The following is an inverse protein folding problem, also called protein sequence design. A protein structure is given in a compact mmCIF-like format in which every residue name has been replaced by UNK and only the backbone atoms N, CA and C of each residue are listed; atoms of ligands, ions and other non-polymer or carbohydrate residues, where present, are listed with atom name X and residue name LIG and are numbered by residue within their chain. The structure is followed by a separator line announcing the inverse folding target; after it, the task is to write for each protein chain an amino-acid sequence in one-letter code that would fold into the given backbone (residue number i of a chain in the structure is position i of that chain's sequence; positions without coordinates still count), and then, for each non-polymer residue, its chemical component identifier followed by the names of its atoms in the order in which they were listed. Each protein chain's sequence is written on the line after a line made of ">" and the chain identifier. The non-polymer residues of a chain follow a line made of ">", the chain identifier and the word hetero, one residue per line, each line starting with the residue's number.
data_IF_780078620949
#
_entry.id   IF_780078620949
#
_cell.length_a   1.000
_cell.length_b   1.000
_cell.length_c   1.000
_cell.angle_alpha   90.00
_cell.angle_beta   90.00
_cell.angle_gamma   90.00
#
_symmetry.space_group_name_H-M   'P 1'
#
loop_
_entity.id
_entity.type
_entity.pdbx_description
1 polymer ?
#
# COMPACT_ATOMS: atom_id res chain seq x y z
N UNK A 1 20.72 13.93 -6.72
CA UNK A 1 21.62 13.41 -5.37
C UNK A 1 20.59 14.52 -4.55
N UNK A 2 20.42 14.43 -3.13
CA UNK A 2 19.71 15.47 -2.36
C UNK A 2 21.41 15.59 -0.98
N UNK A 3 20.76 17.23 -0.97
CA UNK A 3 21.54 17.73 -0.07
C UNK A 3 21.53 17.50 1.13
N UNK A 4 22.56 17.85 2.06
CA UNK A 4 22.28 17.13 3.30
C UNK A 4 21.20 18.35 4.54
N UNK A 5 20.84 19.40 3.80
CA UNK A 5 19.85 20.11 4.56
C UNK A 5 18.52 19.99 3.84
N UNK A 6 18.37 18.97 2.92
CA UNK A 6 17.33 18.59 2.32
C UNK A 6 17.03 17.25 3.13
N UNK A 7 17.81 16.29 3.42
CA UNK A 7 17.61 14.96 3.89
C UNK A 7 17.25 15.52 5.52
N UNK A 8 18.26 16.18 6.03
CA UNK A 8 17.70 16.68 7.62
C UNK A 8 16.29 17.04 7.55
N UNK A 9 15.67 17.85 6.67
CA UNK A 9 14.29 18.46 7.04
C UNK A 9 13.59 16.91 6.81
N UNK A 10 13.68 16.47 6.15
CA UNK A 10 12.65 15.14 5.58
C UNK A 10 12.60 14.30 6.43
N UNK A 11 13.67 14.00 7.40
CA UNK A 11 14.12 13.47 8.43
C UNK A 11 13.27 13.71 9.32
N UNK A 12 13.46 14.67 9.83
CA UNK A 12 12.86 15.65 10.97
C UNK A 12 11.47 15.61 10.98
N UNK A 13 10.39 15.91 10.14
CA UNK A 13 9.45 15.39 9.33
C UNK A 13 8.79 14.47 9.65
N UNK A 14 9.47 13.08 9.11
CA UNK A 14 9.40 12.19 9.61
C UNK A 14 9.06 11.64 10.99
N UNK A 15 10.18 12.19 11.85
CA UNK A 15 10.60 11.81 13.21
C UNK A 15 9.44 12.20 13.64
N UNK A 16 8.91 13.93 13.42
CA UNK A 16 8.13 14.59 14.35
C UNK A 16 6.78 14.34 13.80
N UNK A 17 6.44 13.64 12.87
CA UNK A 17 5.02 12.61 12.71
C UNK A 17 4.86 11.76 13.65
N UNK A 18 6.23 10.59 13.75
CA UNK A 18 6.03 9.47 14.44
C UNK A 18 5.78 9.51 15.96
N UNK A 19 6.46 10.64 16.27
CA UNK A 19 6.47 11.70 17.59
C UNK A 19 5.51 11.58 18.56
N UNK A 20 4.61 12.45 17.42
CA UNK A 20 3.09 12.56 17.43
C UNK A 20 2.21 11.90 17.60
N UNK A 21 2.45 10.45 16.67
CA UNK A 21 1.83 9.67 16.49
C UNK A 21 1.75 8.40 17.81
N UNK A 22 2.81 7.94 17.85
CA UNK A 22 3.28 6.93 19.24
C UNK A 22 4.17 7.33 20.28
N UNK A 23 3.54 8.76 20.63
CA UNK A 23 4.18 9.56 21.72
C UNK A 23 4.62 8.97 23.05
N UNK A 24 5.54 7.95 23.13
CA UNK A 24 6.76 6.84 23.87
C UNK A 24 7.65 7.80 24.34
N UNK A 25 8.46 7.38 25.40
CA UNK A 25 9.74 7.50 26.19
C UNK A 25 11.09 7.03 25.81
N UNK A 26 10.39 5.97 25.51
CA UNK A 26 11.35 4.23 25.30
C UNK A 26 10.79 3.74 24.30
N UNK A 27 10.68 4.77 23.23
CA UNK A 27 10.70 4.09 21.37
C UNK A 27 11.73 3.20 20.88
N UNK A 28 11.53 2.15 21.04
CA UNK A 28 12.47 1.42 19.93
C UNK A 28 11.88 0.78 18.51
N UNK A 29 12.76 1.42 17.13
CA UNK A 29 12.20 1.33 16.03
C UNK A 29 13.22 -0.07 16.13
N UNK A 30 12.57 -0.82 15.33
CA UNK A 30 12.82 -2.00 14.11
C UNK A 30 12.89 -1.84 13.20
N UNK A 31 13.25 -1.59 12.19
CA UNK A 31 13.49 -1.14 10.32
C UNK A 31 13.56 -2.36 9.81
N UNK A 32 11.96 -2.66 8.99
CA UNK A 32 12.37 -4.27 8.19
C UNK A 32 12.15 -4.09 7.24
N UNK A 33 12.02 -3.02 6.82
CA UNK A 33 11.72 -2.07 5.48
C UNK A 33 12.92 -3.07 4.64
N UNK A 34 12.98 -3.05 3.35
CA UNK A 34 14.25 -3.26 1.95
C UNK A 34 15.04 -2.65 2.00
N UNK A 35 16.58 -2.80 2.40
CA UNK A 35 17.43 -1.64 2.66
C UNK A 35 18.55 -1.71 1.22
N UNK A 36 18.28 -2.35 0.65
CA UNK A 36 19.48 -2.76 -0.64
C UNK A 36 19.25 -1.34 -1.75
N UNK A 37 18.32 -1.82 -3.02
CA UNK A 37 18.30 -0.68 -3.96
C UNK A 37 17.49 0.68 -3.79
N UNK A 38 16.76 0.58 -2.05
CA UNK A 38 15.86 1.58 -1.77
C UNK A 38 16.25 2.95 -0.98
N UNK A 39 15.70 3.59 -1.61
CA UNK A 39 15.70 4.78 -0.51
C UNK A 39 15.02 4.81 0.54
N UNK A 40 13.53 4.05 0.43
CA UNK A 40 12.89 4.18 1.84
C UNK A 40 13.56 3.37 2.97
N UNK A 41 13.95 2.36 3.19
CA UNK A 41 14.20 1.90 4.20
C UNK A 41 15.33 2.39 4.95
N UNK A 42 16.64 2.96 3.96
CA UNK A 42 17.66 3.91 4.79
C UNK A 42 17.42 5.29 4.69
N UNK A 43 15.98 5.79 4.65
CA UNK A 43 15.60 7.41 5.19
C UNK A 43 14.84 7.10 6.28
N UNK A 44 13.77 5.75 6.11
CA UNK A 44 13.00 5.79 7.38
C UNK A 44 14.07 5.59 8.26
N UNK A 45 14.69 4.34 8.37
CA UNK A 45 16.09 4.14 9.59
C UNK A 45 16.80 5.59 10.10
N UNK A 46 17.45 6.30 8.91
CA UNK A 46 17.73 7.75 9.36
C UNK A 46 17.15 8.23 10.33
N UNK A 47 15.66 8.87 9.92
CA UNK A 47 14.67 9.35 9.96
C UNK A 47 14.35 8.78 11.58
N UNK A 48 14.01 7.74 12.07
CA UNK A 48 13.39 7.25 13.21
C UNK A 48 14.95 7.03 13.91
N UNK A 49 15.75 6.94 13.39
CA UNK A 49 17.27 7.64 14.72
C UNK A 49 17.34 8.92 15.41
N UNK A 50 16.23 10.01 15.01
CA UNK A 50 16.46 11.01 15.63
C UNK A 50 15.46 10.92 17.22
N UNK A 51 14.21 9.74 16.72
CA UNK A 51 13.50 10.21 18.27
C UNK A 51 13.48 8.56 18.81
N UNK A 52 14.12 7.35 18.42
CA UNK A 52 14.08 6.11 19.26
C UNK A 52 15.83 5.57 18.58
N UNK A 53 15.88 4.59 19.65
CA UNK A 53 17.05 3.61 19.62
C UNK A 53 16.57 3.12 18.21
N UNK A 54 17.52 2.30 17.39
CA UNK A 54 17.18 2.26 15.62
C UNK A 54 17.99 0.81 15.68
N UNK A 55 17.48 -0.39 14.96
CA UNK A 55 17.76 -1.16 14.57
C UNK A 55 16.99 -1.75 13.45
N UNK A 56 18.33 -1.58 12.35
CA UNK A 56 18.22 -2.11 10.40
C UNK A 56 17.58 -3.32 10.49
N UNK A 57 16.61 -4.17 10.57
CA UNK A 57 16.63 -5.76 10.51
C UNK A 57 16.26 -5.80 9.06
N UNK A 58 15.97 -5.55 7.91
CA UNK A 58 15.55 -5.94 7.01
C UNK A 58 14.54 -6.20 6.99
N UNK A 59 13.41 -7.17 5.83
CA UNK A 59 12.52 -7.97 6.36
C UNK A 59 12.93 -9.74 6.46
N UNK A 60 13.13 -9.51 7.83
CA UNK A 60 14.06 -10.75 8.13
C UNK A 60 13.73 -10.77 10.01
N UNK A 61 12.19 -11.81 9.70
CA UNK A 61 11.45 -12.27 10.64
C UNK A 61 12.11 -12.77 11.77
N UNK A 62 13.11 -13.73 11.82
CA UNK A 62 13.58 -14.18 13.01
C UNK A 62 14.89 -12.85 13.59
N UNK A 63 15.37 -12.03 12.66
CA UNK A 63 16.60 -11.36 13.28
C UNK A 63 15.83 -10.12 13.90
N UNK A 64 14.51 -10.26 13.25
CA UNK A 64 12.99 -8.78 14.34
C UNK A 64 12.56 -9.57 15.57
N UNK A 65 12.37 -10.99 15.79
CA UNK A 65 12.38 -11.90 16.79
C UNK A 65 13.57 -11.77 17.80
N UNK A 66 14.77 -12.00 17.08
CA UNK A 66 15.98 -12.52 17.63
C UNK A 66 16.33 -10.58 18.80
N UNK A 67 15.91 -9.51 17.90
CA UNK A 67 16.62 -8.65 18.34
C UNK A 67 15.85 -8.14 19.53
N UNK A 68 13.71 -8.39 19.24
CA UNK A 68 13.18 -8.18 20.53
C UNK A 68 13.55 -8.92 22.15
N UNK A 69 13.89 -10.16 21.46
CA UNK A 69 13.76 -10.90 22.43
C UNK A 69 15.10 -10.23 23.13
N UNK A 70 16.08 -10.59 22.75
CA UNK A 70 17.46 -9.34 23.67
C UNK A 70 17.37 -8.54 23.83
N UNK A 71 16.31 -7.22 23.73
CA UNK A 71 16.55 -6.28 23.89
C UNK A 71 15.43 -6.54 25.38
N UNK A 72 14.32 -7.11 25.01
CA UNK A 72 13.34 -7.54 26.28
C UNK A 72 11.95 -6.46 26.13
N UNK A 73 10.44 -6.83 27.12
CA UNK A 73 9.73 -6.09 27.03
C UNK A 73 9.75 -4.72 27.61
N UNK A 74 10.74 -4.23 28.05
CA UNK A 74 10.71 -3.22 28.69
C UNK A 74 10.64 -1.60 27.85
N UNK A 75 10.75 -1.94 26.31
CA UNK A 75 10.53 -0.68 25.25
C UNK A 75 9.19 -0.79 24.83
N UNK A 76 8.97 0.41 24.01
CA UNK A 76 7.76 0.31 23.35
C UNK A 76 8.27 0.35 21.79
N UNK A 77 7.83 -0.82 21.02
CA UNK A 77 8.60 -1.34 19.83
C UNK A 77 7.95 -0.73 18.92
N UNK A 78 8.25 0.12 17.75
CA UNK A 78 7.85 0.48 16.80
C UNK A 78 8.37 -0.13 15.56
N UNK A 79 7.66 -1.16 14.89
CA UNK A 79 8.07 -2.31 13.99
C UNK A 79 8.05 -1.48 12.47
N UNK A 80 8.64 -1.20 11.67
CA UNK A 80 8.05 -0.18 10.18
C UNK A 80 8.49 -1.49 9.38
N UNK A 81 7.29 -1.59 8.11
CA UNK A 81 7.67 -2.38 6.98
C UNK A 81 6.46 -2.57 6.45
N UNK A 82 6.65 -3.50 5.09
CA UNK A 82 5.43 -3.26 4.16
C UNK A 82 4.31 -4.19 4.88
N UNK A 83 3.31 -3.81 4.80
CA UNK A 83 2.09 -4.64 5.30
C UNK A 83 1.91 -6.02 4.94
N UNK A 84 1.79 -6.60 4.06
CA UNK A 84 1.93 -8.15 4.00
C UNK A 84 3.45 -8.79 5.15
N UNK A 85 4.05 -8.14 5.11
CA UNK A 85 5.19 -8.42 5.49
C UNK A 85 5.11 -8.71 7.16
N UNK A 86 4.45 -7.21 7.98
CA UNK A 86 4.23 -7.54 9.10
C UNK A 86 3.06 -8.49 9.32
N UNK A 87 2.15 -8.53 8.42
CA UNK A 87 1.08 -10.29 8.64
C UNK A 87 1.98 -11.15 9.23
N UNK A 88 3.16 -11.58 8.21
CA UNK A 88 3.97 -12.88 8.28
C UNK A 88 4.34 -12.69 9.50
N UNK A 89 5.18 -11.47 10.15
CA UNK A 89 5.66 -11.33 11.38
C UNK A 89 4.53 -11.35 12.36
N UNK A 90 3.01 -11.21 12.60
CA UNK A 90 2.33 -11.48 13.62
C UNK A 90 1.70 -13.33 13.63
N UNK A 91 2.15 -13.51 12.52
CA UNK A 91 1.53 -15.24 12.04
C UNK A 91 2.88 -15.78 13.07
N UNK A 92 3.92 -15.52 12.32
CA UNK A 92 5.20 -16.36 13.23
C UNK A 92 5.01 -16.12 14.77
N UNK A 93 4.98 -15.10 15.30
CA UNK A 93 4.84 -14.37 16.70
C UNK A 93 3.21 -15.33 17.36
N UNK A 94 2.54 -15.89 16.79
CA UNK A 94 1.17 -16.37 17.06
C UNK A 94 1.65 -18.36 17.25
N UNK A 95 2.60 -17.95 16.82
CA UNK A 95 2.75 -19.80 16.99
C UNK A 95 3.49 -19.57 17.85
N UNK A 96 4.02 -19.08 18.97
CA UNK A 96 4.62 -19.00 20.26
C UNK A 96 3.67 -17.64 21.01
N UNK A 97 2.48 -17.57 21.31
CA UNK A 97 2.13 -16.35 21.38
C UNK A 97 2.62 -15.85 23.16
N UNK A 98 2.62 -16.90 23.95
CA UNK A 98 3.23 -16.86 25.13
C UNK A 98 4.45 -15.86 25.22
N UNK A 99 5.34 -16.20 24.36
CA UNK A 99 6.79 -15.71 24.48
C UNK A 99 6.85 -13.67 24.38
N UNK A 100 5.56 -13.81 23.43
CA UNK A 100 5.38 -12.02 23.43
C UNK A 100 4.17 -10.94 23.77
N UNK A 101 3.37 -11.49 24.87
CA UNK A 101 2.41 -11.53 25.40
C UNK A 101 2.51 -10.07 26.11
N UNK A 102 3.93 -9.97 26.55
CA UNK A 102 4.27 -8.80 27.67
C UNK A 102 5.16 -7.45 26.72
N UNK A 103 4.90 -7.54 25.65
CA UNK A 103 5.81 -6.90 24.39
C UNK A 103 5.06 -5.58 24.16
N UNK A 104 5.22 -4.17 24.17
CA UNK A 104 4.07 -3.26 23.72
C UNK A 104 4.69 -2.97 21.96
N UNK A 105 3.63 -3.18 21.50
CA UNK A 105 4.31 -2.78 19.66
C UNK A 105 3.18 -2.26 18.95
N UNK A 106 3.75 -1.04 18.21
CA UNK A 106 3.32 -0.09 17.40
C UNK A 106 4.04 -0.35 15.69
N UNK A 107 3.00 -0.63 14.77
CA UNK A 107 3.42 -0.50 13.07
C UNK A 107 3.61 0.86 12.75
N UNK A 108 4.43 0.95 11.94
CA UNK A 108 4.47 2.25 10.69
C UNK A 108 4.47 1.42 9.39
N UNK A 109 3.79 1.53 8.61
CA UNK A 109 4.25 0.69 6.97
C UNK A 109 3.92 1.58 6.28
N UNK A 110 3.99 1.01 4.97
CA UNK A 110 4.21 1.66 3.69
C UNK A 110 4.63 0.99 2.76
N UNK A 111 4.98 2.01 1.57
CA UNK A 111 5.33 1.48 0.57
C UNK A 111 3.59 0.84 -0.55
N UNK A 112 2.78 0.17 0.26
CA UNK A 112 1.73 -0.45 0.01
C UNK A 112 0.55 -0.03 0.40
N UNK A 113 -0.64 0.33 0.27
CA UNK A 113 -1.79 -0.03 0.68
C UNK A 113 -2.19 -1.11 1.65
N UNK A 114 -2.57 -0.43 2.71
CA UNK A 114 -3.14 -1.74 3.84
C UNK A 114 -4.45 -1.73 3.84
N UNK A 115 -5.18 -2.67 4.12
CA UNK A 115 -6.45 -2.93 3.89
C UNK A 115 -6.90 -3.10 5.48
N UNK A 116 -8.28 -2.04 5.62
CA UNK A 116 -9.02 -2.30 7.24
C UNK A 116 -8.94 -3.32 7.94
N UNK A 117 -9.32 -4.61 6.83
CA UNK A 117 -9.38 -5.90 7.65
C UNK A 117 -7.61 -6.50 7.81
N UNK A 118 -6.79 -5.97 7.10
CA UNK A 118 -5.41 -6.57 7.62
C UNK A 118 -5.01 -5.82 8.72
N UNK A 119 -5.44 -4.22 8.77
CA UNK A 119 -5.62 -3.41 10.01
C UNK A 119 -6.09 -4.07 11.26
N UNK A 120 -7.01 -4.45 11.11
CA UNK A 120 -8.09 -5.45 12.52
C UNK A 120 -6.84 -6.79 12.82
N UNK A 121 -6.90 -7.33 11.73
CA UNK A 121 -5.78 -8.31 12.18
C UNK A 121 -4.49 -7.78 12.69
N UNK A 122 -3.87 -7.11 12.36
CA UNK A 122 -2.62 -6.59 12.95
C UNK A 122 -2.58 -6.04 14.45
N UNK A 123 -3.85 -4.98 14.76
CA UNK A 123 -4.38 -4.66 15.90
C UNK A 123 -4.67 -5.79 17.17
N UNK A 124 -4.79 -6.67 16.59
CA UNK A 124 -5.14 -8.09 17.43
C UNK A 124 -3.10 -8.16 18.48
N UNK A 125 -2.63 -7.85 17.81
CA UNK A 125 -1.32 -7.87 18.33
C UNK A 125 -0.31 -6.58 18.22
N UNK A 126 -0.56 -5.57 17.88
CA UNK A 126 -0.59 -4.30 17.76
C UNK A 126 -0.95 -3.52 18.60
N UNK A 127 -0.75 -2.63 19.45
CA UNK A 127 -1.47 -1.80 19.68
C UNK A 127 -1.76 -0.32 18.94
N UNK A 128 -1.60 -0.39 18.00
CA UNK A 128 -1.83 1.09 16.78
C UNK A 128 -0.58 0.10 15.33
N UNK A 129 -1.42 0.72 14.11
CA UNK A 129 -0.71 0.41 12.85
C UNK A 129 -1.11 1.45 12.32
N UNK A 130 -0.28 2.17 11.85
CA UNK A 130 -0.46 3.48 10.88
C UNK A 130 0.56 3.04 9.70
N UNK A 131 -0.08 3.55 8.50
CA UNK A 131 0.34 3.91 7.15
C UNK A 131 0.89 5.47 6.58
N UNK A 132 2.28 5.13 5.96
CA UNK A 132 2.87 6.57 5.34
C UNK A 132 2.72 6.61 4.00
N UNK A 133 2.46 7.66 3.35
CA UNK A 133 2.33 7.79 1.93
C UNK A 133 3.96 8.79 1.36
N UNK A 134 4.20 8.30 0.60
CA UNK A 134 5.96 8.51 0.19
C UNK A 134 6.20 8.30 -1.45
N UNK A 135 6.63 9.03 -1.89
CA UNK A 135 7.44 8.70 -3.41
C UNK A 135 8.62 8.97 -3.58
N UNK A 136 9.61 7.89 -4.08
CA UNK A 136 11.16 7.26 -3.87
C UNK A 136 12.05 8.91 -4.84
N UNK A 137 11.15 9.20 -5.40
CA UNK A 137 11.92 10.34 -6.57
C UNK A 137 11.09 11.72 -6.10
N UNK A 138 10.24 12.03 -5.17
CA UNK A 138 10.49 13.25 -4.21
C UNK A 138 10.53 13.26 -3.12
N UNK A 139 9.85 12.45 -2.17
CA UNK A 139 10.35 12.50 -0.65
C UNK A 139 9.82 11.36 0.06
N UNK A 140 10.00 10.54 0.92
CA UNK A 140 9.55 10.24 2.31
C UNK A 140 8.05 11.07 2.88
N UNK A 141 7.17 10.35 3.60
CA UNK A 141 6.87 11.08 4.95
C UNK A 141 5.65 12.34 3.58
N UNK A 142 5.01 12.10 2.59
CA UNK A 142 4.38 13.43 2.20
C UNK A 142 2.98 13.59 3.08
N UNK A 143 2.95 12.18 3.19
CA UNK A 143 1.27 12.15 4.39
C UNK A 143 1.45 10.91 5.02
N UNK A 144 0.46 10.50 6.23
CA UNK A 144 0.28 9.63 6.80
C UNK A 144 -0.91 9.39 7.58
N UNK A 145 -1.10 8.32 7.88
CA UNK A 145 -2.39 8.08 8.62
C UNK A 145 -2.76 8.61 10.10
N UNK A 146 -3.53 9.02 11.04
CA UNK A 146 -3.71 9.32 12.32
C UNK A 146 -5.27 8.58 12.56
N UNK A 147 -5.00 8.81 14.35
CA UNK A 147 -6.30 8.53 14.65
C UNK A 147 -8.04 8.85 13.57
N UNK A 148 -7.47 9.99 13.49
CA UNK A 148 -9.10 10.54 12.74
C UNK A 148 -8.94 10.27 10.91
N UNK A 149 -7.67 9.94 10.35
CA UNK A 149 -7.76 9.54 9.10
C UNK A 149 -8.34 7.87 9.27
N UNK A 150 -7.97 7.24 10.27
CA UNK A 150 -8.71 5.55 10.22
C UNK A 150 -9.88 5.77 10.59
N UNK A 151 -10.28 6.72 11.50
CA UNK A 151 -11.81 6.52 11.58
C UNK A 151 -12.57 7.07 9.94
N UNK A 152 -12.28 8.26 9.93
CA UNK A 152 -12.71 8.47 8.25
C UNK A 152 -12.56 7.12 7.45
N UNK A 153 -11.78 6.92 7.53
CA UNK A 153 -11.17 5.45 6.39
C UNK A 153 -12.31 4.43 6.60
N UNK A 154 -12.81 3.74 8.16
CA UNK A 154 -13.26 3.09 8.30
C UNK A 154 -14.93 3.57 8.04
N UNK A 155 -15.43 4.77 8.94
CA UNK A 155 -16.61 5.31 8.16
C UNK A 155 -17.09 5.29 6.50
N UNK A 156 -15.31 5.36 5.29
CA UNK A 156 -16.01 5.12 3.67
C UNK A 156 -15.97 3.81 3.65
N UNK A 157 -15.44 2.58 4.81
CA UNK A 157 -15.69 1.23 4.26
C UNK A 157 -17.01 0.91 4.33
N UNK A 158 -17.87 1.10 5.49
CA UNK A 158 -19.13 0.55 6.53
C UNK A 158 -20.32 1.36 6.09
N UNK A 159 -20.18 2.90 5.72
CA UNK A 159 -21.40 4.03 5.88
C UNK A 159 -21.36 4.13 4.24
N UNK A 160 -22.07 3.65 3.44
CA UNK A 160 -22.37 4.54 2.36
C UNK A 160 -22.96 5.60 1.59
N UNK A 161 -23.78 6.13 2.36
CA UNK A 161 -23.79 7.31 2.41
C UNK A 161 -22.68 8.38 2.81
N UNK A 162 -22.62 7.99 3.59
CA UNK A 162 -21.03 8.69 3.81
C UNK A 162 -19.88 8.77 2.85
N UNK A 163 -19.85 7.58 2.30
CA UNK A 163 -18.94 7.44 0.91
C UNK A 163 -19.63 8.40 -0.34
N UNK A 164 -21.08 7.74 -0.41
CA UNK A 164 -21.56 8.71 -1.43
C UNK A 164 -21.24 10.36 -1.39
N UNK A 165 -21.73 10.60 -0.21
CA UNK A 165 -21.35 12.38 0.37
C UNK A 165 -19.80 12.87 0.10
N UNK A 166 -19.17 12.11 0.15
CA UNK A 166 -17.86 12.27 0.43
C UNK A 166 -16.68 12.41 -1.03
N UNK A 167 -17.62 11.30 -1.73
CA UNK A 167 -16.27 10.79 -2.96
C UNK A 167 -17.66 10.51 -4.67
N UNK A 168 -18.73 10.66 -4.13
CA UNK A 168 -20.13 10.39 -5.20
C UNK A 168 -20.45 8.77 -5.14
N UNK A 169 -21.90 9.66 -5.70
CA UNK A 169 -22.75 7.83 -5.51
C UNK A 169 -22.07 6.73 -6.06
N UNK A 170 -21.72 6.97 -7.43
CA UNK A 170 -20.61 6.10 -8.38
C UNK A 170 -19.37 5.49 -7.34
N UNK A 171 -18.85 5.65 -6.43
CA UNK A 171 -17.65 5.12 -6.40
C UNK A 171 -17.75 4.35 -5.38
N UNK A 172 -17.62 3.44 -5.71
CA UNK A 172 -17.26 1.66 -5.17
C UNK A 172 -15.93 1.56 -4.23
N UNK A 173 -14.85 2.03 -4.67
CA UNK A 173 -13.22 1.86 -4.22
C UNK A 173 -13.36 2.56 -3.05
N UNK A 174 -13.06 2.13 -1.60
CA UNK A 174 -12.01 2.86 -0.21
C UNK A 174 -10.55 3.23 -0.58
N UNK A 175 -10.65 4.88 -0.37
CA UNK A 175 -9.33 5.23 -0.87
C UNK A 175 -8.35 4.64 0.82
N UNK A 176 -7.18 5.00 0.48
CA UNK A 176 -6.27 5.11 1.86
C UNK A 176 -6.55 6.58 2.52
N UNK A 177 -6.54 6.46 3.61
CA UNK A 177 -6.74 8.00 3.88
C UNK A 177 -6.39 9.03 4.77
N UNK A 178 -5.48 9.99 3.89
CA UNK A 178 -3.94 9.89 5.55
C UNK A 178 -4.16 11.53 5.06
N UNK A 179 -3.63 12.43 6.06
CA UNK A 179 -3.13 13.85 6.42
C UNK A 179 -2.02 14.37 6.14
N UNK A 180 -2.23 15.05 5.14
CA UNK A 180 -0.80 16.14 5.24
C UNK A 180 -0.63 17.31 5.20
N UNK A 181 1.25 17.50 5.33
CA UNK A 181 1.61 19.05 5.73
C UNK A 181 1.12 19.95 4.30
N UNK A 182 0.41 20.75 4.47
CA UNK A 182 0.72 21.43 2.83
C UNK A 182 1.49 22.91 2.49
N UNK A 183 2.45 23.01 3.99
CA UNK A 183 3.26 23.64 4.11
C UNK A 183 4.90 22.70 3.63
N UNK A 184 4.47 21.53 3.81
CA UNK A 184 5.76 20.76 3.15
C UNK A 184 5.65 20.36 1.79
N UNK A 185 4.44 20.03 1.35
CA UNK A 185 4.32 19.48 0.03
C UNK A 185 2.78 19.80 0.12
N UNK A 186 3.14 21.08 -0.95
CA UNK A 186 1.69 21.43 -1.75
C UNK A 186 1.14 20.06 -2.58
N UNK A 187 -0.12 19.53 -2.91
CA UNK A 187 -0.59 18.52 -3.34
C UNK A 187 -1.95 19.35 -4.16
N UNK A 188 -1.72 19.03 -5.56
CA UNK A 188 -3.73 19.55 -6.10
C UNK A 188 -3.91 18.39 -7.04
N UNK A 189 -5.04 18.06 -7.41
CA UNK A 189 -5.19 16.95 -8.65
C UNK A 189 -5.42 18.06 -10.04
N UNK A 190 -5.30 16.95 -11.18
CA UNK A 190 -5.48 17.33 -12.27
C UNK A 190 -7.29 17.28 -12.64
N UNK A 191 -7.97 17.73 -13.64
CA UNK A 191 -9.14 17.32 -14.19
C UNK A 191 -9.28 15.88 -14.25
N UNK A 192 -8.41 15.20 -14.55
CA UNK A 192 -8.56 14.03 -14.64
C UNK A 192 -8.41 12.67 -13.67
N UNK A 193 -8.32 13.41 -12.53
CA UNK A 193 -7.97 12.84 -10.89
C UNK A 193 -6.94 12.31 -10.60
N UNK A 194 -5.62 13.07 -11.50
CA UNK A 194 -3.87 12.36 -10.86
C UNK A 194 -3.54 13.52 -10.23
N UNK A 195 -2.69 12.90 -8.64
CA UNK A 195 -2.24 13.57 -8.02
C UNK A 195 -0.89 14.33 -8.36
N UNK A 196 -1.17 15.64 -8.37
CA UNK A 196 0.08 16.57 -8.43
C UNK A 196 0.85 17.27 -7.25
N UNK A 197 2.20 16.90 -6.99
CA UNK A 197 2.96 17.38 -6.02
C UNK A 197 3.99 18.44 -6.40
N UNK A 198 3.90 19.37 -5.20
CA UNK A 198 5.00 20.82 -5.36
C UNK A 198 5.67 20.02 -4.18
N UNK A 199 7.02 20.61 -3.76
CA UNK A 199 8.19 20.45 -2.88
C UNK A 199 8.48 22.05 -2.60
N UNK A 200 7.80 22.17 -1.44
CA UNK A 200 7.98 23.51 -0.68
C UNK A 200 9.02 24.16 -0.10
N UNK A 201 9.60 23.10 0.18
CA UNK A 201 10.94 23.15 1.15
C UNK A 201 12.34 23.57 0.46
N UNK A 202 12.58 24.77 0.43
CA UNK A 202 13.63 25.61 0.30
C UNK A 202 15.03 24.97 0.34
N UNK A 203 14.76 24.02 1.30
CA UNK A 203 16.26 23.12 1.17
C UNK A 203 16.84 21.76 -0.27
N UNK A 204 15.71 22.13 -0.69
CA UNK A 204 15.64 20.98 -2.29
C UNK A 204 17.00 21.38 -2.98
N UNK A 205 17.47 20.58 -3.73
CA UNK A 205 18.36 20.70 -4.88
C UNK A 205 17.87 21.61 -5.86
N UNK A 206 16.93 20.30 -6.45
CA UNK A 206 15.96 20.00 -7.54
C UNK A 206 14.62 20.36 -6.96
N UNK A 207 14.31 21.44 -7.37
CA UNK A 207 12.67 21.95 -7.35
C UNK A 207 11.80 21.24 -8.03
N UNK A 208 10.76 20.47 -7.25
CA UNK A 208 9.84 19.39 -7.80
C UNK A 208 8.38 20.51 -7.75
N UNK A 209 7.79 20.87 -8.85
CA UNK A 209 7.09 21.68 -9.58
C UNK A 209 6.12 21.05 -10.11
N UNK A 210 4.82 21.05 -9.67
CA UNK A 210 3.42 19.87 -10.11
C UNK A 210 4.25 18.92 -10.67
N UNK A 211 5.01 18.10 -10.00
CA UNK A 211 5.45 16.88 -10.33
C UNK A 211 4.37 15.78 -10.19
N UNK A 212 3.56 15.31 -11.22
CA UNK A 212 2.75 13.92 -11.70
C UNK A 212 3.19 12.71 -11.07
N UNK A 213 3.08 12.90 -10.11
CA UNK A 213 3.08 10.94 -9.33
C UNK A 213 2.29 10.44 -9.95
N UNK A 214 1.43 10.05 -10.73
CA UNK A 214 0.56 8.78 -11.18
C UNK A 214 -0.10 8.55 -10.50
N UNK A 215 -0.59 8.92 -9.44
CA UNK A 215 -1.30 8.09 -8.27
C UNK A 215 -3.03 9.01 -8.83
N UNK A 216 -3.95 8.14 -8.35
CA UNK A 216 -4.92 8.74 -8.04
C UNK A 216 -5.82 9.28 -7.08
N UNK A 217 -6.21 10.32 -6.86
CA UNK A 217 -6.79 11.05 -5.47
C UNK A 217 -7.37 12.06 -5.47
N UNK A 218 -8.11 12.29 -4.24
CA UNK A 218 -8.96 13.04 -3.70
C UNK A 218 -8.69 13.64 -2.93
N UNK A 219 -8.96 15.47 -3.25
CA UNK A 219 -8.50 16.21 -1.80
C UNK A 219 -9.51 16.90 -1.42
N UNK A 220 -9.75 16.65 0.60
CA UNK A 220 -10.45 17.20 0.57
C UNK A 220 -10.02 18.25 2.16
N UNK A 221 -10.12 19.59 1.93
CA UNK A 221 -9.88 20.39 3.18
C UNK A 221 -10.23 20.12 4.71
N UNK A 222 -9.82 20.28 5.97
CA UNK A 222 -10.09 19.94 7.10
C UNK A 222 -11.76 20.43 7.36
N UNK A 223 -11.65 21.67 7.23
CA UNK A 223 -13.27 21.96 6.97
C UNK A 223 -14.37 21.65 6.36
N UNK A 224 -14.07 20.86 5.18
CA UNK A 224 -15.07 20.88 4.69
C UNK A 224 -15.03 19.21 5.04
N UNK A 225 -14.28 18.25 5.32
CA UNK A 225 -14.15 17.18 6.27
C UNK A 225 -15.10 16.78 7.36
N UNK A 226 -14.75 17.96 8.40
CA UNK A 226 -15.52 18.55 9.12
C UNK A 226 -17.12 19.06 8.82
N UNK A 227 -17.35 19.44 7.65
CA UNK A 227 -18.67 19.97 7.38
C UNK A 227 -19.29 18.07 6.60
N UNK A 228 -18.89 17.43 6.17
CA UNK A 228 -19.32 15.92 5.60
C UNK A 228 -19.40 15.01 6.64
N UNK A 229 -18.49 15.11 7.96
CA UNK A 229 -19.02 14.25 9.21
C UNK A 229 -19.82 14.68 10.07
N UNK A 230 -20.08 15.92 9.79
CA UNK A 230 -21.17 16.46 10.97
C UNK A 230 -22.79 15.85 10.40
N UNK A 231 -22.63 15.66 9.19
CA UNK A 231 -24.07 15.17 8.77
C UNK A 231 -24.76 13.47 9.37
N UNK A 232 -23.57 13.04 9.50
CA UNK A 232 -23.65 11.50 10.28
C UNK A 232 -23.25 11.88 11.82
N UNK A 233 -23.84 12.02 12.48
CA UNK A 233 -24.10 12.16 13.69
C UNK A 233 -22.56 11.29 14.68
N UNK A 234 -22.68 9.84 14.62
CA UNK A 234 -22.23 9.05 15.59
C UNK A 234 -20.31 9.03 14.63
N UNK A 235 -20.10 9.20 13.27
CA UNK A 235 -18.91 9.65 12.92
C UNK A 235 -18.46 10.98 13.28
N UNK A 236 -19.25 12.12 13.61
CA UNK A 236 -18.85 13.01 13.99
C UNK A 236 -18.35 12.73 15.50
N UNK A 237 -18.76 12.24 16.40
CA UNK A 237 -18.65 12.07 17.79
C UNK A 237 -17.24 11.19 17.40
N UNK A 238 -17.11 10.33 17.02
CA UNK A 238 -15.79 9.38 16.75
C UNK A 238 -14.66 9.93 16.22
N UNK A 239 -15.07 10.76 15.23
CA UNK A 239 -13.46 11.89 14.43
C UNK A 239 -13.52 12.96 16.28
N UNK A 240 -14.76 13.51 16.42
CA UNK A 240 -14.06 14.26 17.76
C UNK A 240 -12.90 13.86 18.82
N UNK A 241 -13.53 12.83 18.64
CA UNK A 241 -12.68 11.63 19.96
C UNK A 241 -11.40 11.04 19.48
N UNK A 242 -11.22 11.07 18.31
CA UNK A 242 -9.99 10.99 17.95
C UNK A 242 -9.24 12.23 17.61
N UNK A 243 -9.81 13.21 17.19
CA UNK A 243 -8.77 14.26 17.18
C UNK A 243 -8.71 15.20 18.69
N UNK A 244 -9.11 14.52 19.49
CA UNK A 244 -8.72 15.21 20.73
C UNK A 244 -7.01 14.47 20.91
N UNK A 245 -6.64 13.87 20.46
CA UNK A 245 -5.23 13.31 20.75
C UNK A 245 -4.20 14.17 19.76
N UNK A 246 -4.11 14.12 19.13
CA UNK A 246 -3.39 15.03 18.08
C UNK A 246 -3.82 15.78 17.70
N UNK A 247 -4.78 16.90 17.82
CA UNK A 247 -5.14 17.98 17.35
C UNK A 247 -4.69 19.35 16.59
N UNK A 248 -4.49 18.24 15.16
CA UNK A 248 -3.79 18.81 13.84
C UNK A 248 -5.24 18.61 13.07
N UNK A 249 -5.43 20.30 12.18
CA UNK A 249 -5.66 20.56 11.42
C UNK A 249 -5.30 20.58 9.80
N UNK A 250 -4.92 19.13 9.98
CA UNK A 250 -4.14 19.07 8.53
C UNK A 250 -5.59 19.18 7.29
N UNK A 251 -5.36 19.08 6.16
CA UNK A 251 -6.23 18.45 4.73
C UNK A 251 -6.15 16.84 4.77
N UNK A 252 -6.80 16.64 4.04
CA UNK A 252 -6.93 14.77 3.67
C UNK A 252 -6.39 14.78 2.26
N UNK A 253 -5.57 13.53 1.70
CA UNK A 253 -5.20 13.25 0.82
C UNK A 253 -6.44 11.52 0.67
N UNK A 254 -7.10 11.27 0.04
CA UNK A 254 -7.55 10.12 -0.41
C UNK A 254 -7.28 9.37 -1.73
N UNK A 255 -6.70 8.45 -1.47
CA UNK A 255 -5.40 7.86 -2.48
C UNK A 255 -6.07 6.47 -3.01
N UNK A 256 -6.58 5.98 -4.31
CA UNK A 256 -7.15 5.32 -4.57
C UNK A 256 -5.96 4.40 -5.59
N UNK A 257 -4.50 4.31 -5.46
CA UNK A 257 -3.85 3.59 -5.90
C UNK A 257 -3.18 4.32 -7.31
N UNK A 258 -2.73 3.86 -8.65
CA UNK A 258 -1.97 4.21 -9.26
C UNK A 258 -2.68 4.67 -10.97
N UNK A 259 -3.01 5.35 -11.39
CA UNK A 259 -4.10 5.63 -12.44
C UNK A 259 -3.70 4.91 -13.68
N UNK A 260 -2.06 4.24 -13.98
CA UNK A 260 -1.56 3.69 -14.78
C UNK A 260 -1.95 1.88 -14.83
N UNK A 261 -2.82 1.29 -13.75
CA UNK A 261 -2.51 0.20 -13.54
C UNK A 261 -1.28 -0.64 -12.68
N UNK A 262 -0.07 -0.18 -12.36
CA UNK A 262 0.73 -0.73 -11.75
C UNK A 262 0.55 -0.51 -9.84
N UNK A 263 0.38 -1.96 -10.00
CA UNK A 263 0.19 -2.53 -8.30
C UNK A 263 1.77 -2.58 -7.63
N UNK A 264 1.69 -2.57 -6.30
CA UNK A 264 2.83 -2.28 -5.75
C UNK A 264 2.67 -4.07 -4.72
N UNK A 265 3.58 -4.63 -4.95
CA UNK A 265 3.90 -6.03 -4.03
C UNK A 265 4.98 -6.08 -3.44
N UNK A 266 5.08 -6.29 -2.22
CA UNK A 266 6.36 -6.51 -1.20
C UNK A 266 7.45 -5.43 -1.68
N UNK A 267 7.30 -4.37 -1.66
CA UNK A 267 7.71 -2.94 -2.00
C UNK A 267 8.57 -2.58 -4.02
N UNK A 268 7.85 -3.79 -4.75
CA UNK A 268 8.47 -3.85 -5.73
C UNK A 268 6.86 -3.39 -6.68
N UNK A 269 7.60 -2.14 -7.54
CA UNK A 269 6.77 -1.83 -8.50
C UNK A 269 6.21 -2.68 -9.46
N UNK A 270 4.76 -3.05 -10.24
CA UNK A 270 4.61 -4.15 -11.06
C UNK A 270 3.67 -3.62 -11.88
N UNK A 271 4.51 -3.49 -13.27
CA UNK A 271 3.70 -2.54 -13.99
C UNK A 271 3.34 -2.95 -15.22
N UNK A 272 2.48 -2.70 -16.09
CA UNK A 272 1.35 -3.40 -16.80
C UNK A 272 2.48 -3.83 -17.96
N UNK A 273 3.31 -2.80 -18.70
CA UNK A 273 3.78 -3.14 -19.75
C UNK A 273 5.02 -4.21 -19.73
N UNK A 274 5.88 -4.67 -17.93
CA UNK A 274 6.46 -5.54 -17.76
C UNK A 274 5.87 -6.96 -17.76
N UNK A 275 4.70 -6.97 -17.57
CA UNK A 275 3.65 -8.11 -17.42
C UNK A 275 3.38 -8.51 -18.42
N UNK A 276 3.14 -7.49 -19.56
CA UNK A 276 3.20 -7.90 -21.10
C UNK A 276 4.23 -8.53 -21.85
N UNK A 277 5.49 -8.18 -22.00
CA UNK A 277 6.49 -8.70 -22.01
C UNK A 277 6.65 -9.95 -21.37
N UNK A 278 6.49 -10.05 -20.30
CA UNK A 278 6.52 -11.34 -19.93
C UNK A 278 5.56 -12.27 -20.05
N UNK A 279 4.33 -12.25 -20.54
CA UNK A 279 3.47 -12.96 -20.90
C UNK A 279 3.73 -13.33 -22.94
N UNK A 280 4.89 -12.74 -23.29
CA UNK A 280 5.16 -13.00 -24.93
C UNK A 280 6.08 -13.65 -24.93
N UNK A 281 6.99 -13.48 -23.79
CA UNK A 281 8.27 -13.61 -23.79
C UNK A 281 8.56 -15.80 -23.69
N UNK A 282 8.98 -16.06 -24.95
CA UNK A 282 9.48 -17.63 -25.00
C UNK A 282 7.40 -18.22 -24.60
N UNK A 283 6.97 -17.71 -25.34
CA UNK A 283 4.92 -18.55 -24.66
C UNK A 283 4.46 -18.91 -26.23
N UNK A 284 4.87 -19.91 -26.12
CA UNK A 284 4.35 -20.50 -27.48
C UNK A 284 2.88 -20.39 -27.75
N UNK A 285 1.98 -20.46 -26.74
CA UNK A 285 0.65 -20.03 -26.85
C UNK A 285 0.58 -18.75 -26.96
N UNK A 286 1.25 -17.59 -26.23
CA UNK A 286 1.18 -16.38 -26.62
C UNK A 286 -0.25 -15.64 -27.90
N UNK A 287 -0.19 -16.35 -28.85
CA UNK A 287 -0.94 -15.92 -29.93
C UNK A 287 -2.27 -16.04 -29.76
N UNK A 288 -2.64 -16.86 -28.86
CA UNK A 288 -4.21 -17.18 -28.21
C UNK A 288 -4.35 -15.95 -27.44
N UNK A 289 -3.68 -15.12 -26.50
CA UNK A 289 -4.21 -13.80 -25.72
C UNK A 289 -4.12 -12.57 -26.36
N UNK A 290 -5.57 -12.34 -25.97
CA UNK A 290 -6.18 -11.49 -26.27
C UNK A 290 -5.61 -10.01 -25.62
N UNK A 291 -5.84 -10.12 -24.00
CA UNK A 291 -5.85 -9.09 -23.18
C UNK A 291 -5.32 -9.65 -21.50
N UNK A 292 -4.91 -8.85 -21.19
CA UNK A 292 -5.03 -8.90 -19.72
C UNK A 292 -5.42 -8.17 -18.64
N UNK A 293 -6.08 -8.74 -17.23
CA UNK A 293 -5.98 -7.26 -16.58
C UNK A 293 -5.14 -8.12 -14.95
N UNK A 294 -4.53 -6.95 -14.08
CA UNK A 294 -4.12 -7.45 -12.84
C UNK A 294 -4.65 -6.79 -11.63
N UNK A 295 -4.85 -7.39 -10.88
CA UNK A 295 -5.24 -7.14 -9.37
C UNK A 295 -4.61 -7.04 -8.26
N UNK A 296 -4.30 -6.81 -6.89
CA UNK A 296 -4.23 -7.37 -5.83
C UNK A 296 -5.06 -8.03 -5.39
N UNK A 297 -5.79 -9.48 -5.36
CA UNK A 297 -6.44 -9.62 -4.60
C UNK A 297 -6.51 -10.60 -3.42
N UNK A 298 -7.54 -10.18 -2.07
CA UNK A 298 -7.23 -10.57 -1.05
C UNK A 298 -8.15 -11.88 -1.12
N UNK A 299 -7.17 -12.73 -0.65
CA UNK A 299 -7.02 -14.10 -0.33
C UNK A 299 -7.52 -14.72 0.90
N UNK A 300 -7.43 -16.17 1.47
CA UNK A 300 -7.93 -16.50 3.00
C UNK A 300 -6.98 -15.67 3.62
N UNK A 301 -6.82 -15.12 4.96
CA UNK A 301 -6.21 -15.22 5.98
C UNK A 301 -5.94 -13.64 5.94
N UNK A 302 -6.73 -13.01 5.18
CA UNK A 302 -6.22 -11.28 5.34
C UNK A 302 -5.12 -11.30 4.55
N UNK A 303 -4.40 -12.08 3.71
CA UNK A 303 -3.34 -11.57 2.72
C UNK A 303 -3.90 -11.23 1.47
N UNK A 304 -2.77 -10.16 0.30
CA UNK A 304 -3.27 -10.44 -1.11
C UNK A 304 -2.19 -10.94 -1.32
N UNK A 305 -2.49 -11.02 -2.77
CA UNK A 305 -1.58 -11.76 -4.05
C UNK A 305 -1.79 -10.98 -5.49
N UNK A 306 -1.20 -10.81 -6.26
CA UNK A 306 -1.11 -10.22 -7.15
C UNK A 306 -2.08 -11.31 -8.21
N UNK A 307 -2.94 -10.81 -8.68
CA UNK A 307 -3.63 -12.00 -9.66
C UNK A 307 -3.57 -11.52 -10.79
N UNK A 308 -3.68 -12.33 -11.75
CA UNK A 308 -3.40 -12.01 -13.48
C UNK A 308 -4.56 -12.77 -14.35
N UNK A 309 -5.26 -12.07 -14.60
CA UNK A 309 -6.41 -12.46 -15.27
C UNK A 309 -6.37 -12.41 -17.07
N UNK A 310 -6.28 -13.22 -17.84
CA UNK A 310 -6.11 -13.47 -18.73
C UNK A 310 -7.12 -13.89 -20.37
N UNK A 311 -7.63 -12.99 -20.86
CA UNK A 311 -8.43 -13.04 -21.76
C UNK A 311 -7.84 -13.98 -23.26
N UNK A 312 -8.39 -15.04 -23.57
CA UNK A 312 -8.14 -16.19 -24.71
C UNK A 312 -8.75 -14.70 -25.58
N UNK A 313 -8.36 -14.99 -26.90
CA UNK A 313 -9.36 -14.88 -28.03
C UNK A 313 -10.22 -15.30 -28.79
N UNK A 314 -11.19 -14.42 -29.45
CA UNK A 314 -12.44 -15.29 -29.45
C UNK A 314 -12.13 -16.31 -30.65
N UNK A 315 -11.58 -16.61 -31.23
CA UNK A 315 -11.09 -17.93 -31.82
C UNK A 315 -9.97 -18.70 -31.18
N UNK A 316 -9.53 -18.76 -29.84
CA UNK A 316 -8.89 -19.45 -29.70
C UNK A 316 -9.38 -21.23 -29.18
N UNK A 317 -8.51 -21.88 -29.47
CA UNK A 317 -9.46 -23.21 -29.34
C UNK A 317 -10.04 -23.04 -27.91
N UNK A 318 -10.81 -24.47 -27.60
CA UNK A 318 -11.31 -24.56 -26.07
C UNK A 318 -10.10 -25.20 -25.44
N UNK A 319 -9.24 -24.58 -24.90
CA UNK A 319 -8.48 -25.22 -24.07
C UNK A 319 -9.00 -26.51 -22.87
N UNK A 320 -8.83 -27.57 -22.78
CA UNK A 320 -9.25 -28.19 -21.45
C UNK A 320 -8.48 -27.96 -20.15
N UNK A 321 -8.64 -28.32 -18.86
CA UNK A 321 -8.64 -27.96 -17.77
C UNK A 321 -6.67 -27.94 -17.21
N UNK A 322 -6.41 -29.08 -18.31
CA UNK A 322 -4.92 -29.38 -18.15
C UNK A 322 -4.32 -28.24 -19.05
N UNK A 323 -4.69 -28.00 -19.88
CA UNK A 323 -3.90 -26.82 -21.07
C UNK A 323 -4.18 -25.13 -20.62
N UNK A 324 -4.88 -25.40 -19.84
CA UNK A 324 -5.15 -24.35 -19.18
C UNK A 324 -3.98 -23.87 -17.93
N UNK A 325 -4.12 -25.15 -16.94
CA UNK A 325 -3.18 -25.04 -16.26
C UNK A 325 -1.77 -24.70 -16.80
N UNK A 326 -0.88 -25.71 -17.96
CA UNK A 326 -0.03 -25.73 -18.62
C UNK A 326 0.44 -23.96 -18.83
N UNK A 327 -0.98 -23.50 -19.30
CA UNK A 327 -0.68 -22.05 -19.81
C UNK A 327 -0.69 -20.82 -18.70
N UNK A 328 -1.41 -21.48 -17.74
CA UNK A 328 -0.87 -20.21 -16.69
C UNK A 328 0.09 -20.36 -15.73
N UNK A 329 0.85 -21.52 -15.67
CA UNK A 329 2.43 -22.20 -15.59
C UNK A 329 3.20 -21.33 -16.23
N UNK A 330 3.06 -21.56 -17.45
CA UNK A 330 4.16 -20.76 -18.57
C UNK A 330 4.23 -19.44 -18.71
N UNK A 331 2.53 -18.77 -18.22
CA UNK A 331 2.45 -17.39 -17.75
C UNK A 331 3.25 -16.66 -16.93
N UNK A 332 3.01 -17.50 -15.87
CA UNK A 332 3.33 -17.26 -14.72
C UNK A 332 4.89 -17.12 -14.51
N UNK A 333 5.53 -18.34 -15.25
CA UNK A 333 7.10 -18.55 -15.60
C UNK A 333 7.37 -16.82 -16.13
N UNK A 334 6.87 -17.12 -17.31
CA UNK A 334 7.33 -16.01 -18.16
C UNK A 334 7.47 -14.58 -17.47
N UNK A 335 6.23 -14.25 -16.80
CA UNK A 335 6.33 -12.93 -15.89
C UNK A 335 6.99 -12.65 -14.67
N UNK A 336 7.40 -13.91 -13.79
CA UNK A 336 8.41 -13.88 -13.22
C UNK A 336 9.89 -13.27 -13.86
N UNK A 337 10.17 -14.32 -14.28
CA UNK A 337 11.67 -14.39 -14.87
C UNK A 337 11.57 -12.47 -15.52
N UNK A 338 10.89 -12.09 -16.51
CA UNK A 338 11.03 -10.85 -16.84
C UNK A 338 10.97 -9.99 -15.47
N UNK A 339 10.04 -9.36 -15.25
CA UNK A 339 10.26 -9.16 -13.97
C UNK A 339 11.29 -8.83 -12.69
N UNK A 340 11.91 -10.02 -13.00
CA UNK A 340 13.15 -10.27 -11.79
C UNK A 340 14.38 -9.86 -12.73
N UNK A 341 14.15 -9.64 -14.25
CA UNK A 341 15.15 -9.15 -14.93
C UNK A 341 15.79 -8.03 -14.95
N UNK A 342 14.28 -7.18 -15.11
CA UNK A 342 14.12 -6.03 -15.42
C UNK A 342 14.26 -4.72 -14.09
N UNK A 343 13.24 -5.34 -13.40
CA UNK A 343 13.35 -4.96 -11.36
C UNK A 343 14.20 -6.02 -10.70
N UNK A 344 15.31 -4.79 -10.45
CA UNK A 344 16.17 -4.84 -9.42
C UNK A 344 15.37 -5.00 -7.82
N UNK A 345 14.46 -4.33 -7.91
CA UNK A 345 13.76 -4.28 -7.03
C UNK A 345 12.71 -5.34 -6.73
N UNK A 346 12.23 -6.31 -7.63
CA UNK A 346 11.43 -7.46 -7.82
C UNK A 346 12.40 -8.75 -7.76
N UNK A 347 13.51 -8.13 -8.20
CA UNK A 347 14.69 -9.72 -8.21
C UNK A 347 14.84 -9.69 -6.46
N UNK A 348 15.08 -8.42 -5.76
CA UNK A 348 15.55 -8.57 -4.34
C UNK A 348 14.58 -9.19 -3.28
N UNK A 349 13.10 -8.33 -3.69
CA UNK A 349 12.05 -9.05 -2.75
C UNK A 349 11.81 -10.60 -2.91
N UNK A 350 12.07 -11.07 -3.86
CA UNK A 350 12.04 -12.65 -4.65
C UNK A 350 13.62 -13.20 -3.56
N UNK A 351 14.31 -12.93 -3.59
CA UNK A 351 15.29 -12.98 -2.19
C UNK A 351 14.88 -13.44 -0.94
N UNK A 352 14.12 -11.94 -0.18
CA UNK A 352 13.50 -11.53 0.72
C UNK A 352 12.64 -12.54 1.48
N UNK A 353 12.08 -12.85 0.44
CA UNK A 353 10.82 -13.38 0.63
C UNK A 353 10.06 -14.73 -0.80
N UNK A 354 9.73 -16.01 -0.38
CA UNK A 354 9.72 -16.82 -1.64
C UNK A 354 8.17 -16.57 -1.43
N UNK A 355 7.15 -16.02 -1.19
CA UNK A 355 6.19 -15.46 -1.06
C UNK A 355 6.03 -14.31 -2.39
N UNK A 356 7.02 -13.55 -2.85
CA UNK A 356 6.72 -12.87 -3.44
C UNK A 356 6.50 -13.30 -5.26
N UNK A 357 6.81 -14.46 -5.57
CA UNK A 357 6.43 -15.32 -6.43
C UNK A 357 5.34 -16.01 -6.75
N UNK A 358 4.06 -15.64 -5.71
CA UNK A 358 2.82 -16.57 -5.38
C UNK A 358 2.33 -15.59 -6.75
N UNK A 359 2.84 -15.19 -7.44
CA UNK A 359 1.44 -14.37 -8.63
C UNK A 359 0.59 -15.56 -9.43
N UNK A 360 -0.61 -15.60 -9.18
CA UNK A 360 -1.85 -16.28 -9.48
C UNK A 360 -2.07 -15.72 -11.13
N UNK A 361 -2.66 -16.77 -11.81
CA UNK A 361 -3.15 -16.48 -13.34
C UNK A 361 -3.67 -17.36 -13.67
N UNK A 362 -5.38 -16.88 -14.01
CA UNK A 362 -6.44 -16.95 -13.92
C UNK A 362 -6.80 -17.26 -15.87
N UNK A 363 -7.19 -17.87 -16.99
CA UNK A 363 -7.45 -18.57 -18.23
C UNK A 363 -8.71 -17.78 -18.13
N UNK A 364 -9.23 -16.53 -18.65
CA UNK A 364 -10.63 -16.49 -19.09
C UNK A 364 -10.76 -16.92 -20.34
N UNK A 365 -12.47 -17.52 -20.70
CA UNK A 365 -12.43 -17.23 -22.46
C UNK A 365 -13.03 -15.82 -22.84
N UNK A 366 -13.14 -15.99 -24.00
CA UNK A 366 -13.64 -14.19 -24.75
C UNK A 366 -15.15 -13.54 -23.82
N UNK A 367 -14.74 -12.40 -23.29
CA UNK A 367 -15.48 -11.48 -23.17
C UNK A 367 -15.89 -12.29 -21.68
N UNK A 368 -15.25 -13.39 -20.83
CA UNK A 368 -16.29 -13.83 -19.81
C UNK A 368 -15.01 -13.23 -18.11
N UNK A 369 -15.53 -13.18 -16.92
CA UNK A 369 -15.14 -13.08 -15.76
C UNK A 369 -15.06 -11.57 -16.00
N UNK A 370 -13.63 -11.02 -15.75
CA UNK A 370 -13.30 -9.92 -15.76
C UNK A 370 -13.59 -9.02 -16.35
N UNK A 371 -14.17 -9.44 -17.55
CA UNK A 371 -13.89 -8.69 -18.93
C UNK A 371 -14.74 -8.45 -19.30
N UNK A 372 -16.43 -9.21 -18.98
CA UNK A 372 -18.18 -8.82 -19.41
C UNK A 372 -18.31 -7.40 -19.20
N UNK A 373 -17.41 -6.80 -18.71
CA UNK A 373 -18.11 -5.13 -18.78
C UNK A 373 -17.10 -4.93 -20.16
N UNK A 374 -18.12 -4.64 -21.16
CA UNK A 374 -17.35 -3.88 -22.15
C UNK A 374 -16.55 -2.44 -22.29
N UNK A 375 -15.55 -2.13 -21.66
CA UNK A 375 -15.03 -1.21 -21.64
C UNK A 375 -14.71 -0.33 -22.79
N UNK A 376 -15.40 0.64 -23.32
CA UNK A 376 -16.15 1.84 -24.37
C UNK A 376 -14.90 2.68 -24.85
N UNK A 377 -13.81 1.92 -23.65
CA UNK A 377 -12.86 3.33 -23.98
C UNK A 377 -11.96 2.22 -24.94
N UNK A 378 -11.24 2.88 -26.41
CA UNK A 378 -9.82 2.60 -26.80
C UNK A 378 -9.11 1.70 -26.40
N UNK A 379 -8.84 2.24 -25.06
CA UNK A 379 -7.42 1.77 -24.78
C UNK A 379 -7.93 1.03 -23.65
N UNK A 380 -6.73 -0.13 -23.59
CA UNK A 380 -6.88 -1.55 -22.38
C UNK A 380 -7.12 -0.69 -21.12
N UNK A 381 -7.78 -1.47 -20.22
CA UNK A 381 -8.03 -1.18 -18.78
C UNK A 381 -7.47 -2.38 -17.86
N UNK A 382 -6.12 -2.15 -17.81
CA UNK A 382 -5.34 -3.46 -17.14
C UNK A 382 -6.06 -3.54 -15.57
N UNK A 383 -6.30 -2.72 -14.88
CA UNK A 383 -7.18 -3.13 -13.31
C UNK A 383 -8.64 -3.48 -13.43
N UNK A 384 -8.23 -4.79 -12.84
CA UNK A 384 -10.09 -5.24 -12.22
C UNK A 384 -10.19 -4.73 -11.07
N UNK A 385 -11.73 -3.88 -11.28
CA UNK A 385 -12.39 -3.54 -10.06
C UNK A 385 -13.14 -4.49 -9.16
N UNK A 386 -12.68 -4.50 -8.33
CA UNK A 386 -13.30 -5.71 -7.24
C UNK A 386 -14.78 -5.17 -7.29
N UNK A 387 -15.75 -6.49 -7.38
CA UNK A 387 -17.01 -6.27 -7.75
C UNK A 387 -17.70 -7.26 -6.49
N UNK A 388 -17.73 -6.33 -5.31
CA UNK A 388 -18.27 -7.66 -4.12
C UNK A 388 -19.73 -8.26 -4.51
N UNK A 389 -19.54 -9.55 -4.42
CA UNK A 389 -20.50 -10.63 -4.88
C UNK A 389 -21.77 -10.38 -3.72
N UNK A 390 -22.76 -10.01 -4.40
CA UNK A 390 -24.20 -10.33 -3.73
C UNK A 390 -24.61 -11.28 -3.31
N UNK A 391 -23.73 -12.43 -2.33
CA UNK A 391 -24.01 -13.93 -2.22
C UNK A 391 -24.83 -13.43 -0.62
N UNK A 392 -26.12 -12.93 -0.68
CA UNK A 392 -27.20 -12.89 -0.05
C UNK A 392 -27.30 -14.23 0.54
N UNK A 393 -27.04 -14.34 2.26
CA UNK A 393 -27.46 -15.15 3.27
C UNK A 393 -28.85 -15.24 3.32
N UNK A 394 -29.36 -16.47 2.77
CA UNK A 394 -30.32 -17.05 3.30
C UNK A 394 -30.43 -17.84 4.76
#
# INVERSE_FOLDING_TARGET
>A
MRSKKELDTVHKNVAGYVTMLFDHKDLFCINAFSMGAWATGTNTGLAMAKVAMVKNTGPDLEKILDTMQHFGPNHTYLISAYPPFLKHLVDRMDSEPERWADFRLNGFVGGEAMTEGLRDYLEGRFDRVYSGYGASDLTIGMAGESDLSVVIRRALAHDLDFRADALGPDESRVPMVFQYNPLETYLETTDDGELVATINSAAVMSPRLRYNIGDEATLIDFPTMVELTRRHPELARACSAAFAGNGMKLPFVLLFGRADSTISYMGANIYPLDIENGLYRDNPRAHLIESFRIELREIAGHEQRPALHIQLREEAPSLDPEERQDLAETIQAGVLDHLASVSRDFAQSLEEDPTTAEIHVEIHDHATGPFEAANTKIKNVYVQRTQEGDDAIE
#
